data_IF_280272196642
#
_entry.id   IF_280272196642
#
_cell.length_a   1.000
_cell.length_b   1.000
_cell.length_c   1.000
_cell.angle_alpha   90.00
_cell.angle_beta   90.00
_cell.angle_gamma   90.00
#
_symmetry.space_group_name_H-M   'P 1'
#
loop_
_entity.id
_entity.type
_entity.pdbx_description
1 polymer ?
#
# COMPACT_ATOMS: atom_id res chain seq x y z
N UNK A 1 18.72 28.48 -66.39
CA UNK A 1 19.27 27.00 -65.70
C UNK A 1 19.42 26.93 -64.53
N UNK A 2 18.57 26.03 -63.69
CA UNK A 2 18.74 26.06 -62.23
C UNK A 2 19.87 25.21 -61.85
N UNK A 3 21.04 25.74 -61.00
CA UNK A 3 22.09 24.95 -60.70
C UNK A 3 22.02 24.25 -59.75
N UNK A 4 22.41 23.07 -59.98
CA UNK A 4 22.24 21.91 -58.97
C UNK A 4 23.21 21.76 -57.77
N UNK A 5 23.98 22.81 -58.04
CA UNK A 5 24.97 23.19 -56.94
C UNK A 5 24.42 23.43 -55.66
N UNK A 6 23.28 24.55 -55.81
CA UNK A 6 22.59 25.22 -54.88
C UNK A 6 21.36 24.38 -54.37
N UNK A 7 21.34 23.38 -54.17
CA UNK A 7 20.25 22.73 -53.93
C UNK A 7 21.26 21.63 -53.31
N UNK A 8 22.41 20.89 -53.62
CA UNK A 8 23.33 20.29 -52.93
C UNK A 8 23.91 21.10 -51.45
N UNK A 9 23.94 22.23 -51.63
CA UNK A 9 24.38 23.20 -50.94
C UNK A 9 23.68 23.47 -49.63
N UNK A 10 21.94 23.51 -50.09
CA UNK A 10 20.85 23.81 -49.30
C UNK A 10 20.53 21.83 -47.97
N UNK A 11 20.64 20.95 -49.03
CA UNK A 11 20.94 19.72 -48.30
C UNK A 11 22.09 19.65 -47.34
N UNK A 12 23.02 19.54 -47.57
CA UNK A 12 23.99 19.62 -46.64
C UNK A 12 24.42 20.11 -45.37
N UNK A 13 23.68 21.35 -45.86
CA UNK A 13 23.63 22.85 -44.51
C UNK A 13 22.35 21.86 -43.58
N UNK A 14 21.30 21.53 -44.33
CA UNK A 14 20.21 21.69 -43.31
C UNK A 14 20.44 19.98 -42.73
N UNK A 15 21.38 19.12 -42.95
CA UNK A 15 21.80 17.72 -42.62
C UNK A 15 22.84 18.35 -41.52
N UNK A 16 23.39 19.19 -41.78
CA UNK A 16 24.45 19.56 -40.99
C UNK A 16 23.66 19.93 -39.32
N UNK A 17 22.52 20.69 -39.50
CA UNK A 17 21.94 21.56 -38.96
C UNK A 17 21.49 19.92 -37.80
N UNK A 18 20.73 19.28 -38.24
CA UNK A 18 19.87 18.37 -37.96
C UNK A 18 20.59 17.51 -37.14
N UNK A 19 22.16 17.27 -37.51
CA UNK A 19 22.80 16.58 -36.44
C UNK A 19 23.70 17.58 -35.22
N UNK A 20 23.57 18.94 -35.64
CA UNK A 20 24.52 19.67 -34.65
C UNK A 20 23.23 19.94 -33.36
N UNK A 21 22.05 19.86 -33.31
CA UNK A 21 20.79 19.61 -33.13
C UNK A 21 20.87 18.26 -32.13
N UNK A 22 20.51 17.37 -33.07
CA UNK A 22 21.17 16.01 -32.23
C UNK A 22 21.89 15.90 -31.36
N UNK A 23 22.86 16.04 -31.76
CA UNK A 23 24.69 16.57 -30.70
C UNK A 23 24.18 17.38 -29.29
N UNK A 24 23.15 18.48 -29.73
CA UNK A 24 22.83 19.24 -28.46
C UNK A 24 21.64 17.99 -27.48
N UNK A 25 21.34 18.11 -28.06
CA UNK A 25 20.04 16.74 -27.55
C UNK A 25 20.84 15.62 -26.92
N UNK A 26 21.73 14.93 -27.34
CA UNK A 26 22.55 13.76 -26.63
C UNK A 26 23.33 14.08 -25.51
N UNK A 27 23.76 15.56 -25.84
CA UNK A 27 24.55 16.28 -24.87
C UNK A 27 23.92 16.35 -23.16
N UNK A 28 22.75 16.84 -23.35
CA UNK A 28 21.75 17.60 -22.42
C UNK A 28 21.28 15.93 -21.80
N UNK A 29 20.97 14.94 -22.84
CA UNK A 29 20.47 13.55 -22.09
C UNK A 29 21.09 13.27 -21.62
N UNK A 30 22.59 13.35 -21.86
CA UNK A 30 23.73 12.66 -21.15
C UNK A 30 24.02 13.39 -19.54
N UNK A 31 23.43 14.45 -19.32
CA UNK A 31 23.84 15.18 -17.87
C UNK A 31 22.60 15.08 -16.69
N UNK A 32 21.26 14.57 -17.32
CA UNK A 32 19.84 14.45 -16.94
C UNK A 32 20.20 13.15 -16.17
N UNK A 33 19.58 12.36 -14.55
CA UNK A 33 20.02 10.76 -14.67
C UNK A 33 18.45 10.38 -15.32
N UNK A 34 18.74 9.11 -16.44
CA UNK A 34 17.72 8.99 -16.97
C UNK A 34 16.37 8.04 -16.38
N UNK A 35 15.30 8.67 -16.98
CA UNK A 35 13.95 8.14 -16.58
C UNK A 35 14.17 6.49 -17.04
N UNK A 36 13.58 5.26 -15.92
CA UNK A 36 13.39 4.16 -16.34
C UNK A 36 12.32 3.71 -16.12
N UNK A 37 11.55 3.11 -16.70
CA UNK A 37 10.57 2.28 -16.77
C UNK A 37 10.70 0.82 -16.78
N UNK A 38 10.32 -0.11 -15.90
CA UNK A 38 11.12 -1.14 -15.45
C UNK A 38 13.05 -1.10 -16.18
N UNK A 39 13.31 -2.06 -17.16
CA UNK A 39 14.33 -1.54 -17.53
C UNK A 39 14.24 -0.77 -19.03
N UNK A 40 13.55 0.02 -19.12
CA UNK A 40 13.36 0.62 -20.46
C UNK A 40 14.09 2.18 -19.99
N UNK A 41 14.42 2.40 -20.79
CA UNK A 41 15.05 3.99 -20.79
C UNK A 41 14.75 4.73 -21.77
N UNK A 42 13.29 5.47 -21.44
CA UNK A 42 12.53 6.99 -21.85
C UNK A 42 13.37 8.05 -22.04
N UNK A 43 13.47 8.62 -23.06
CA UNK A 43 14.11 9.75 -23.50
C UNK A 43 12.65 11.07 -23.37
N UNK A 44 12.94 12.19 -23.33
CA UNK A 44 12.30 13.46 -23.63
C UNK A 44 11.08 13.08 -22.74
N UNK A 45 11.33 12.87 -21.67
CA UNK A 45 10.13 12.94 -20.68
C UNK A 45 9.41 14.33 -20.24
N UNK A 46 8.47 14.65 -20.37
CA UNK A 46 7.45 16.19 -20.04
C UNK A 46 6.13 15.91 -20.10
N UNK A 47 5.40 16.79 -19.02
CA UNK A 47 4.31 17.03 -18.25
C UNK A 47 3.79 15.50 -17.61
N UNK A 48 4.81 15.35 -16.43
CA UNK A 48 4.50 14.70 -15.58
C UNK A 48 3.24 15.21 -14.36
N UNK A 49 2.22 14.45 -14.57
CA UNK A 49 1.48 14.74 -13.41
C UNK A 49 1.03 13.48 -12.46
N UNK A 50 1.10 14.26 -11.09
CA UNK A 50 0.96 13.33 -9.74
C UNK A 50 -0.37 13.72 -9.37
N UNK A 51 -1.35 12.85 -8.75
CA UNK A 51 -2.51 12.91 -8.74
C UNK A 51 -1.72 12.22 -7.25
N UNK A 52 -2.40 12.79 -5.95
CA UNK A 52 -2.31 12.60 -4.63
C UNK A 52 -3.90 12.86 -3.92
N UNK A 53 -4.61 12.01 -3.76
CA UNK A 53 -5.91 12.15 -3.09
C UNK A 53 -6.08 10.63 -2.15
N UNK A 54 -7.20 11.23 -1.23
CA UNK A 54 -7.31 10.75 0.04
C UNK A 54 -9.07 10.71 0.20
N UNK A 55 -9.65 9.36 0.67
CA UNK A 55 -11.00 10.02 1.22
C UNK A 55 -11.32 10.32 2.40
N UNK A 56 -11.44 11.46 2.69
CA UNK A 56 -11.95 12.36 3.96
C UNK A 56 -13.71 11.70 4.74
N UNK A 57 -13.63 11.53 5.59
CA UNK A 57 -14.98 11.50 5.80
C UNK A 57 -15.74 12.98 6.02
N UNK A 58 -17.06 13.04 5.80
CA UNK A 58 -17.54 14.14 5.75
C UNK A 58 -18.51 14.28 7.36
N UNK A 59 -18.71 13.31 7.75
CA UNK A 59 -19.67 13.04 8.91
C UNK A 59 -18.67 13.07 9.96
N UNK A 60 -19.34 13.87 11.11
CA UNK A 60 -18.89 13.84 12.68
C UNK A 60 -18.40 12.73 12.86
N UNK A 61 -17.11 12.92 13.69
CA UNK A 61 -16.99 11.42 13.93
C UNK A 61 -17.11 11.44 15.72
N UNK A 62 -17.35 10.32 16.22
CA UNK A 62 -18.43 10.83 17.65
C UNK A 62 -17.20 11.84 19.03
N UNK A 63 -16.03 10.86 18.92
CA UNK A 63 -14.80 11.02 19.98
C UNK A 63 -13.87 11.74 19.48
N UNK A 64 -13.33 12.15 18.08
CA UNK A 64 -12.12 12.82 17.71
C UNK A 64 -10.37 11.98 17.88
N UNK A 65 -11.14 11.06 18.40
CA UNK A 65 -9.36 10.57 19.18
C UNK A 65 -9.24 9.38 18.16
N UNK A 66 -9.26 9.23 16.72
CA UNK A 66 -8.94 8.39 15.65
C UNK A 66 -9.35 8.80 14.46
N UNK A 67 -8.81 10.41 14.22
CA UNK A 67 -9.29 11.08 12.96
C UNK A 67 -8.24 10.04 11.75
N UNK A 68 -7.27 9.71 12.32
CA UNK A 68 -6.56 9.19 10.83
C UNK A 68 -7.28 7.45 10.56
N UNK A 69 -7.72 6.81 11.53
CA UNK A 69 -8.02 5.42 11.08
C UNK A 69 -10.00 5.50 9.79
N UNK A 70 -10.10 6.99 9.83
CA UNK A 70 -10.91 7.39 8.67
C UNK A 70 -11.00 8.04 7.28
N UNK A 71 -9.64 8.15 7.63
CA UNK A 71 -8.79 8.70 5.88
C UNK A 71 -8.38 7.68 5.24
N UNK A 72 -9.11 6.72 4.22
CA UNK A 72 -8.27 6.55 3.34
C UNK A 72 -7.72 7.04 2.12
N UNK A 73 -6.59 6.42 2.19
CA UNK A 73 -5.30 7.02 1.00
C UNK A 73 -5.91 6.16 -0.17
N UNK A 74 -6.32 6.64 -1.19
CA UNK A 74 -6.15 6.55 -2.74
C UNK A 74 -4.67 6.05 -3.18
N UNK A 75 -4.86 5.23 -4.20
CA UNK A 75 -4.03 5.29 -5.10
C UNK A 75 -3.13 6.22 -5.56
N UNK A 76 -1.79 6.39 -5.92
CA UNK A 76 -1.37 7.21 -6.51
C UNK A 76 -1.58 6.80 -8.21
N UNK A 77 -2.00 8.33 -8.58
CA UNK A 77 -2.00 8.49 -10.32
C UNK A 77 -0.98 8.89 -10.83
N UNK A 78 -0.23 8.33 -12.04
CA UNK A 78 0.92 9.50 -12.44
C UNK A 78 0.90 9.33 -14.33
N UNK A 79 0.86 10.47 -15.01
CA UNK A 79 0.42 10.36 -16.44
C UNK A 79 1.88 11.19 -16.72
N UNK A 80 2.18 10.80 -17.95
CA UNK A 80 3.28 11.53 -18.76
C UNK A 80 3.89 11.18 -20.05
N UNK A 81 4.13 12.57 -20.81
CA UNK A 81 4.53 12.37 -22.04
C UNK A 81 5.94 11.95 -22.35
N UNK A 82 6.19 10.87 -23.20
CA UNK A 82 7.25 10.25 -23.60
C UNK A 82 7.23 11.14 -24.95
N UNK A 83 8.83 11.19 -25.89
CA UNK A 83 9.06 11.15 -26.89
C UNK A 83 10.14 10.29 -26.86
N UNK A 84 10.31 9.43 -27.79
CA UNK A 84 11.67 8.76 -28.44
C UNK A 84 12.50 9.05 -29.90
N UNK A 85 13.14 9.12 -29.63
CA UNK A 85 13.98 9.93 -30.76
C UNK A 85 15.04 8.44 -31.24
N UNK A 86 15.27 8.64 -32.37
CA UNK A 86 16.39 7.76 -33.37
C UNK A 86 15.81 6.65 -34.14
N UNK A 87 16.31 5.86 -34.23
CA UNK A 87 16.24 4.35 -35.09
C UNK A 87 15.42 3.34 -34.58
N UNK A 88 15.79 3.68 -33.40
CA UNK A 88 14.97 2.37 -32.45
C UNK A 88 13.82 2.76 -31.13
N UNK A 89 13.24 3.75 -32.07
CA UNK A 89 11.94 4.76 -31.07
C UNK A 89 11.02 3.62 -31.02
N UNK A 90 10.98 2.80 -32.29
CA UNK A 90 9.70 2.37 -32.64
C UNK A 90 9.30 0.51 -31.69
N UNK A 91 11.01 0.29 -31.68
CA UNK A 91 11.09 -0.92 -30.80
C UNK A 91 10.89 -0.54 -29.43
N UNK A 92 11.55 0.63 -28.94
CA UNK A 92 11.20 0.92 -27.39
C UNK A 92 9.75 0.88 -27.38
N UNK A 93 9.12 1.77 -28.25
CA UNK A 93 7.24 1.98 -27.83
C UNK A 93 6.43 0.52 -27.85
N UNK A 94 6.97 -0.22 -28.68
CA UNK A 94 6.51 -2.00 -28.89
C UNK A 94 6.82 -2.92 -27.05
N UNK A 95 8.14 -2.44 -26.61
CA UNK A 95 8.63 -2.94 -25.29
C UNK A 95 7.81 -2.24 -24.12
N UNK A 96 7.59 -1.04 -24.10
CA UNK A 96 6.34 -0.44 -23.64
C UNK A 96 5.00 -0.76 -23.38
N UNK A 97 4.81 -1.06 -24.61
CA UNK A 97 3.30 -1.53 -25.00
C UNK A 97 3.12 -3.33 -24.25
N UNK A 98 4.41 -4.40 -24.78
CA UNK A 98 4.73 -5.24 -24.20
C UNK A 98 4.60 -5.16 -22.77
N UNK A 99 4.99 -4.34 -21.35
CA UNK A 99 5.02 -4.02 -20.05
C UNK A 99 3.49 -4.30 -20.02
N UNK A 100 2.54 -3.61 -20.48
CA UNK A 100 1.21 -3.18 -20.73
C UNK A 100 0.51 -4.49 -20.69
N UNK A 101 0.85 -5.33 -21.50
CA UNK A 101 -0.24 -6.72 -22.27
C UNK A 101 0.45 -7.84 -21.16
N UNK A 102 1.80 -7.71 -20.76
CA UNK A 102 2.18 -8.91 -19.66
C UNK A 102 1.11 -8.09 -17.82
N UNK A 103 0.85 -7.33 -18.30
CA UNK A 103 -0.29 -6.80 -16.89
C UNK A 103 0.84 -7.23 -15.53
N UNK A 104 2.12 -6.59 -16.08
CA UNK A 104 3.01 -6.90 -14.41
C UNK A 104 3.35 -5.92 -13.90
N UNK A 105 3.31 -5.51 -12.88
CA UNK A 105 4.04 -4.55 -11.97
C UNK A 105 5.23 -4.17 -12.12
N UNK A 106 5.42 -2.96 -12.68
CA UNK A 106 7.02 -2.11 -12.87
C UNK A 106 7.04 -1.26 -12.37
N UNK A 107 8.62 -1.22 -11.50
CA UNK A 107 9.23 0.13 -11.06
C UNK A 107 9.55 1.53 -11.79
N UNK A 108 9.06 2.32 -11.27
CA UNK A 108 9.55 3.60 -12.41
C UNK A 108 10.49 4.31 -11.41
N UNK A 109 12.02 4.77 -12.02
CA UNK A 109 12.46 5.54 -11.53
C UNK A 109 12.46 6.87 -12.44
N UNK A 110 12.54 8.03 -11.65
CA UNK A 110 12.21 9.63 -12.17
C UNK A 110 13.28 10.35 -11.26
N UNK A 111 12.94 10.99 -10.69
CA UNK A 111 12.88 11.48 -9.64
C UNK A 111 12.91 11.19 -8.35
N UNK A 112 12.46 10.44 -8.50
CA UNK A 112 12.16 9.22 -7.04
C UNK A 112 12.09 8.01 -7.92
N UNK A 113 11.72 7.12 -6.85
CA UNK A 113 11.50 5.46 -7.22
C UNK A 113 10.00 5.65 -6.95
N UNK A 114 9.10 4.70 -8.04
CA UNK A 114 7.95 4.71 -7.94
C UNK A 114 7.68 3.31 -7.50
N UNK A 115 7.46 2.47 -6.92
CA UNK A 115 6.83 1.10 -6.73
C UNK A 115 5.63 0.25 -7.22
N UNK A 116 5.71 -0.62 -7.81
CA UNK A 116 4.44 -1.27 -7.79
C UNK A 116 3.54 -0.41 -8.29
N UNK A 117 4.10 0.00 -10.00
CA UNK A 117 3.58 0.49 -10.35
C UNK A 117 2.43 -0.09 -12.19
N UNK A 118 1.26 -0.12 -11.79
CA UNK A 118 0.51 -0.79 -13.21
C UNK A 118 0.22 0.01 -14.23
N UNK A 119 0.73 -0.12 -15.12
CA UNK A 119 0.63 0.73 -16.85
C UNK A 119 -1.42 0.44 -16.68
N UNK A 120 -1.56 1.71 -16.48
CA UNK A 120 -3.50 1.74 -16.80
C UNK A 120 -3.75 2.09 -18.63
N UNK A 121 -2.55 2.84 -19.02
CA UNK A 121 -2.92 3.41 -20.41
C UNK A 121 -1.27 3.76 -21.27
N UNK A 122 -1.81 4.07 -22.52
CA UNK A 122 -0.73 4.16 -23.28
C UNK A 122 -1.67 4.67 -24.26
N UNK A 123 -1.36 5.79 -24.73
CA UNK A 123 -1.85 6.59 -25.85
C UNK A 123 -1.18 7.22 -27.16
N UNK A 124 -1.01 6.42 -27.71
CA UNK A 124 -0.31 7.20 -29.18
C UNK A 124 -0.39 8.19 -29.61
N UNK A 125 0.47 9.55 -29.78
CA UNK A 125 -0.10 10.59 -30.28
C UNK A 125 0.18 10.36 -31.55
N UNK A 126 1.97 10.63 -31.83
CA UNK A 126 2.45 10.47 -33.08
C UNK A 126 3.26 9.53 -32.94
N UNK A 127 3.38 8.67 -34.93
CA UNK A 127 4.46 7.97 -34.89
C UNK A 127 4.86 8.15 -36.38
N UNK A 128 6.17 8.81 -36.21
CA UNK A 128 6.37 9.27 -37.64
C UNK A 128 7.65 8.32 -38.10
N UNK A 129 8.83 8.35 -39.56
CA UNK A 129 10.27 7.86 -39.49
C UNK A 129 11.05 7.68 -38.31
N UNK A 130 10.96 9.02 -37.89
CA UNK A 130 12.43 9.36 -36.82
C UNK A 130 12.06 9.50 -35.15
N UNK A 131 10.75 9.37 -34.95
CA UNK A 131 10.31 9.20 -33.52
C UNK A 131 9.00 9.19 -32.84
N UNK A 132 8.52 8.61 -32.13
CA UNK A 132 7.49 8.16 -32.13
C UNK A 132 7.00 8.77 -30.45
N UNK A 133 6.00 9.17 -30.16
CA UNK A 133 5.48 10.40 -29.14
C UNK A 133 4.23 9.73 -28.49
N UNK A 134 4.10 9.42 -27.46
CA UNK A 134 3.03 8.93 -26.57
C UNK A 134 3.01 9.33 -24.90
N UNK A 135 1.95 9.05 -24.59
CA UNK A 135 1.55 9.05 -23.28
C UNK A 135 1.35 7.99 -22.09
N UNK A 136 1.92 8.07 -21.19
CA UNK A 136 1.74 6.50 -20.15
C UNK A 136 1.21 6.98 -18.90
N UNK A 137 -0.13 6.17 -18.87
CA UNK A 137 -0.69 6.39 -17.71
C UNK A 137 -0.38 5.46 -16.90
N UNK A 138 0.37 5.47 -15.10
CA UNK A 138 -0.24 4.69 -14.25
C UNK A 138 -0.64 4.55 -13.08
N UNK A 139 -0.84 3.56 -12.22
CA UNK A 139 -1.75 3.70 -11.32
C UNK A 139 -0.97 2.71 -10.07
N UNK A 140 -0.05 3.15 -9.03
CA UNK A 140 0.17 2.53 -7.75
C UNK A 140 -0.57 1.27 -7.26
N UNK A 141 -0.48 0.27 -7.57
CA UNK A 141 -1.28 -0.86 -6.81
C UNK A 141 -0.48 -0.83 -5.08
N UNK A 142 -1.54 -0.87 -4.22
CA UNK A 142 -1.49 -1.12 -3.24
C UNK A 142 -1.45 -2.84 -2.61
N UNK A 143 -0.82 -2.98 -1.83
CA UNK A 143 -0.32 -4.87 -1.94
C UNK A 143 -0.36 -4.54 -0.03
N UNK A 144 -1.39 -5.75 -0.10
CA UNK A 144 -1.82 -5.95 1.74
C UNK A 144 -0.62 -7.02 1.46
N UNK A 145 0.20 -6.67 2.81
CA UNK A 145 0.84 -8.03 3.93
C UNK A 145 -0.32 -8.30 4.41
N UNK A 146 -0.72 -10.03 4.34
CA UNK A 146 -1.24 -10.64 5.35
C UNK A 146 -0.10 -11.39 6.58
N UNK A 147 -0.15 -10.42 7.51
CA UNK A 147 0.46 -11.38 8.58
C UNK A 147 -0.20 -12.49 8.97
N UNK A 148 0.19 -13.76 8.93
CA UNK A 148 -0.28 -14.77 9.78
C UNK A 148 -0.11 -14.38 11.34
N UNK A 149 -1.54 -14.34 12.21
CA UNK A 149 -1.20 -14.00 13.53
C UNK A 149 -0.69 -15.93 13.88
N UNK A 150 0.32 -16.49 14.61
CA UNK A 150 0.16 -17.69 14.47
C UNK A 150 -1.29 -18.24 15.82
N UNK A 151 -1.75 -19.27 15.56
CA UNK A 151 -2.23 -19.63 16.55
C UNK A 151 -1.99 -19.92 17.79
N UNK A 152 -2.70 -19.44 18.85
CA UNK A 152 -1.90 -19.36 20.29
C UNK A 152 -2.16 -21.21 20.56
N UNK A 153 -0.64 -21.56 21.22
CA UNK A 153 -0.15 -22.51 21.25
C UNK A 153 -0.95 -23.40 22.57
N UNK A 154 -1.75 -24.56 22.16
CA UNK A 154 -2.93 -25.25 23.40
C UNK A 154 -1.65 -25.59 24.10
N UNK A 155 -0.32 -25.40 24.42
CA UNK A 155 0.54 -26.00 25.51
C UNK A 155 0.00 -24.64 26.58
N UNK A 156 -0.31 -23.71 27.14
CA UNK A 156 -0.58 -23.00 28.20
C UNK A 156 -1.58 -23.15 28.93
N UNK A 157 -1.36 -24.36 29.82
CA UNK A 157 -2.25 -25.18 30.46
C UNK A 157 -1.84 -24.02 31.69
N UNK A 158 -3.72 -23.23 32.28
CA UNK A 158 -3.34 -22.56 33.91
C UNK A 158 -2.45 -23.48 34.71
N UNK A 159 -1.43 -22.83 35.16
CA UNK A 159 -1.06 -23.78 36.59
C UNK A 159 -1.66 -23.59 37.23
N UNK A 160 -3.08 -24.75 37.46
CA UNK A 160 -4.11 -24.65 39.23
C UNK A 160 -3.11 -25.16 39.75
N UNK A 161 -2.35 -24.17 41.23
CA UNK A 161 -2.22 -24.53 41.86
C UNK A 161 -2.92 -25.49 42.84
N UNK A 162 -2.42 -26.67 42.87
CA UNK A 162 -3.14 -27.91 43.51
C UNK A 162 -2.65 -27.40 44.94
N UNK A 163 -3.96 -27.04 45.59
CA UNK A 163 -3.95 -26.38 46.96
C UNK A 163 -4.58 -28.00 47.57
N UNK A 164 -3.45 -28.38 48.38
CA UNK A 164 -3.58 -30.05 49.05
C UNK A 164 -4.67 -29.75 49.95
N UNK A 165 -5.56 -30.30 50.26
CA UNK A 165 -6.47 -30.92 51.22
C UNK A 165 -6.10 -31.12 52.39
N UNK A 166 -5.49 -30.55 53.27
CA UNK A 166 -5.52 -31.26 54.54
C UNK A 166 -6.59 -31.74 54.82
N UNK A 167 -6.55 -33.04 54.96
CA UNK A 167 -7.60 -33.91 56.06
C UNK A 167 -7.22 -33.74 57.23
N UNK A 168 -7.97 -33.21 58.16
CA UNK A 168 -7.93 -32.84 59.32
C UNK A 168 -8.75 -34.37 60.02
N UNK A 169 -7.83 -35.28 60.78
CA UNK A 169 -8.83 -36.16 61.18
C UNK A 169 -9.03 -36.14 62.96
N UNK A 170 -9.89 -35.59 63.24
CA UNK A 170 -10.64 -35.45 64.37
C UNK A 170 -10.45 -36.83 65.53
N UNK A 171 -9.47 -36.53 66.74
CA UNK A 171 -9.45 -37.49 67.41
C UNK A 171 -9.70 -36.49 68.50
N UNK A 172 -11.10 -37.06 69.35
CA UNK A 172 -11.33 -36.21 70.53
C UNK A 172 -9.91 -36.96 71.54
N UNK A 173 -9.79 -35.75 72.32
CA UNK A 173 -10.53 -35.50 74.26
C UNK A 173 -9.49 -35.01 74.86
N UNK A 174 -10.32 -34.00 75.74
CA UNK A 174 -10.04 -33.68 77.44
C UNK A 174 -8.98 -33.11 77.72
N UNK A 175 -10.29 -31.36 78.09
CA UNK A 175 -9.81 -30.67 79.02
C UNK A 175 -8.78 -29.88 79.52
N UNK A 176 -8.94 -28.70 79.35
CA UNK A 176 -9.62 -27.51 81.06
C UNK A 176 -9.63 -26.39 80.56
N UNK A 177 -10.07 -26.10 81.61
CA UNK A 177 -11.56 -25.15 81.83
C UNK A 177 -10.22 -23.30 81.61
N UNK A 178 -10.89 -22.72 81.23
CA UNK A 178 -11.01 -20.97 81.71
C UNK A 178 -11.14 -19.76 80.82
N UNK A 179 -12.37 -19.46 81.00
CA UNK A 179 -12.77 -18.11 81.35
C UNK A 179 -12.75 -16.95 80.56
N UNK A 180 -13.37 -16.45 79.71
CA UNK A 180 -14.61 -16.05 80.07
C UNK A 180 -15.51 -14.72 79.46
N UNK A 181 -16.72 -15.01 78.76
CA UNK A 181 -17.71 -13.73 78.81
C UNK A 181 -17.66 -12.97 77.37
N UNK A 182 -18.39 -12.52 77.10
CA UNK A 182 -19.70 -12.20 76.84
C UNK A 182 -20.46 -12.14 75.41
N UNK A 183 -21.13 -11.88 75.02
CA UNK A 183 -22.52 -11.26 75.44
C UNK A 183 -23.55 -11.28 74.22
N UNK A 184 -24.81 -11.66 75.03
CA UNK A 184 -26.05 -11.51 74.01
C UNK A 184 -26.47 -12.24 72.97
N UNK A 185 -27.39 -13.41 72.53
CA UNK A 185 -28.52 -13.43 71.60
C UNK A 185 -28.93 -12.60 71.07
N UNK A 186 -30.03 -13.40 69.19
CA UNK A 186 -30.74 -13.08 68.65
C UNK A 186 -30.80 -12.98 67.80
N UNK A 187 -31.30 -13.07 66.59
CA UNK A 187 -32.32 -12.95 65.57
C UNK A 187 -31.63 -12.75 64.10
N UNK A 188 -32.12 -13.46 63.27
CA UNK A 188 -32.70 -13.27 61.98
C UNK A 188 -32.59 -12.15 61.04
N UNK A 189 -31.49 -11.94 60.18
CA UNK A 189 -31.80 -11.94 58.57
C UNK A 189 -30.81 -11.84 57.96
N UNK A 190 -31.50 -12.90 57.09
CA UNK A 190 -31.86 -12.00 55.74
C UNK A 190 -30.91 -11.79 54.60
N UNK A 191 -31.17 -12.53 53.49
CA UNK A 191 -30.33 -11.88 52.13
C UNK A 191 -30.00 -13.08 51.27
N UNK A 192 -31.18 -13.69 50.44
CA UNK A 192 -31.08 -14.06 48.76
C UNK A 192 -29.78 -14.53 48.52
N UNK A 193 -29.76 -16.15 48.30
CA UNK A 193 -29.50 -17.21 47.39
C UNK A 193 -29.40 -16.39 45.95
N UNK A 194 -28.29 -16.41 44.58
CA UNK A 194 -29.04 -15.69 43.59
C UNK A 194 -28.20 -16.93 42.50
N UNK A 195 -28.89 -18.32 42.90
CA UNK A 195 -29.05 -19.48 41.68
C UNK A 195 -29.99 -19.40 41.06
N UNK A 196 -29.74 -19.12 40.06
CA UNK A 196 -31.34 -18.99 38.93
C UNK A 196 -30.58 -19.26 37.40
N UNK A 197 -31.54 -20.43 37.21
CA UNK A 197 -31.35 -21.29 35.53
C UNK A 197 -31.37 -19.55 34.45
N UNK A 198 -30.09 -20.20 33.56
CA UNK A 198 -30.55 -19.28 32.59
C UNK A 198 -31.12 -20.20 31.45
N UNK A 199 -32.53 -20.06 31.55
CA UNK A 199 -33.66 -20.08 30.23
C UNK A 199 -33.44 -19.34 28.96
N UNK A 200 -33.16 -19.62 27.97
CA UNK A 200 -32.83 -18.86 26.94
C UNK A 200 -34.04 -18.68 26.24
N UNK A 201 -34.81 -17.52 26.25
CA UNK A 201 -35.44 -16.98 25.27
C UNK A 201 -34.67 -17.00 23.66
N UNK A 202 -36.47 -17.53 22.84
CA UNK A 202 -36.17 -17.16 21.26
C UNK A 202 -36.82 -15.88 21.11
N UNK A 203 -35.73 -15.21 20.25
CA UNK A 203 -36.16 -13.88 19.82
C UNK A 203 -37.16 -14.33 18.42
N UNK A 204 -38.42 -13.43 18.44
CA UNK A 204 -38.87 -13.15 17.41
C UNK A 204 -38.62 -11.63 16.65
N UNK A 205 -38.58 -12.21 15.60
CA UNK A 205 -38.33 -10.35 14.38
C UNK A 205 -39.81 -10.46 14.15
N UNK A 206 -40.16 -8.57 13.85
CA UNK A 206 -40.81 -8.32 13.11
C UNK A 206 -41.31 -8.51 11.90
#
# INVERSE_FOLDING_TARGET
>A
MFSITNIMSKVSSFLNNVNSISNRIDSYLRKTPPILLGNIKLQLVSGISESYSNDVPTIPIDDGTQIADNITQNPLELSFKVQIVGSNHKEIFEKVLELRNKRELVDLYMIKLYKNMAITNIENTITSLYYTEFTISLVEVKIAHVSMIPSPSPKAKASVRNTTKIKTIAKAKKNTKSITKAVTKNKSSGVKDWEGDLQSEHIKLP
#
